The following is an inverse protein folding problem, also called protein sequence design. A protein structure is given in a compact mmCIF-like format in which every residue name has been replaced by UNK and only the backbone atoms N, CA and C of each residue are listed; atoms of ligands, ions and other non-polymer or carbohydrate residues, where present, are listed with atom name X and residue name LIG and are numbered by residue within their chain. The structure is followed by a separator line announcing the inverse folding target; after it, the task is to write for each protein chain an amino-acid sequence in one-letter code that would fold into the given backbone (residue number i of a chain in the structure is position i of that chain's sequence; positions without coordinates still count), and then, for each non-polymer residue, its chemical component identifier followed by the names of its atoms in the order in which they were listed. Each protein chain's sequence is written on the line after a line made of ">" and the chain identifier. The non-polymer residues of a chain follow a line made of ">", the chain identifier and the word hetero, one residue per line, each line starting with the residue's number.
data_IF_108372764358
#
_entry.id   IF_108372764358
#
_cell.length_a   1.000
_cell.length_b   1.000
_cell.length_c   1.000
_cell.angle_alpha   90.00
_cell.angle_beta   90.00
_cell.angle_gamma   90.00
#
_symmetry.space_group_name_H-M   'P 1'
#
loop_
_entity.id
_entity.type
_entity.pdbx_description
1 polymer ?
#
# COMPACT_ATOMS: atom_id res chain seq x y z
N UNK A 1 22.33 4.99 -7.91
CA UNK A 1 21.60 4.59 -7.96
C UNK A 1 20.86 4.59 -7.91
N UNK A 2 20.50 4.29 -7.68
CA UNK A 2 19.77 3.86 -7.61
C UNK A 2 18.63 3.72 -7.39
N UNK A 3 18.41 3.13 -7.13
CA UNK A 3 17.43 3.21 -7.03
C UNK A 3 16.83 3.19 -7.04
N UNK A 4 16.35 3.64 -7.05
CA UNK A 4 15.40 2.87 -6.61
C UNK A 4 14.33 2.84 -6.59
N UNK A 5 13.91 2.49 -6.05
CA UNK A 5 12.79 1.61 -6.34
C UNK A 5 11.27 2.53 -6.12
N UNK A 6 11.04 2.18 -6.77
CA UNK A 6 9.49 2.15 -6.17
C UNK A 6 9.31 1.69 -5.01
N UNK A 7 9.54 0.64 -5.06
CA UNK A 7 9.30 -0.19 -4.18
C UNK A 7 8.91 -0.01 -2.44
N UNK A 8 10.00 1.24 -2.77
CA UNK A 8 10.13 2.16 -1.22
C UNK A 8 8.95 2.88 -0.73
N UNK A 9 8.20 3.06 -1.65
CA UNK A 9 7.22 3.83 -1.11
C UNK A 9 5.80 2.86 -0.22
N UNK A 10 5.87 1.79 -0.40
CA UNK A 10 4.81 0.89 0.50
C UNK A 10 5.95 0.75 1.56
N UNK A 11 6.18 1.47 2.34
CA UNK A 11 6.42 1.37 3.96
C UNK A 11 5.61 1.04 4.38
N UNK A 12 5.64 0.59 6.34
CA UNK A 12 5.36 0.46 7.13
C UNK A 12 4.78 2.12 7.87
N UNK A 13 3.57 2.32 7.65
CA UNK A 13 3.23 3.76 8.07
C UNK A 13 2.74 4.38 6.92
N UNK A 14 3.02 4.14 5.70
CA UNK A 14 2.71 4.55 4.46
C UNK A 14 1.23 4.85 4.13
N UNK A 15 0.48 6.05 3.81
CA UNK A 15 -0.96 5.99 3.41
C UNK A 15 -1.30 5.57 2.22
N UNK A 16 -1.96 4.95 1.59
CA UNK A 16 -2.28 4.51 0.67
C UNK A 16 -4.06 4.32 0.26
N UNK A 17 -4.26 4.12 -0.90
CA UNK A 17 -5.80 3.75 -1.47
C UNK A 17 -5.67 2.99 -2.46
N UNK A 18 -6.55 2.18 -2.65
CA UNK A 18 -7.06 1.17 -3.75
C UNK A 18 -7.60 1.71 -4.66
N UNK A 19 -7.52 2.26 -5.61
CA UNK A 19 -8.30 2.77 -7.00
C UNK A 19 -9.49 1.97 -6.94
N UNK A 20 -9.39 0.80 -7.29
CA UNK A 20 -10.30 -0.27 -7.75
C UNK A 20 -11.35 -0.92 -6.94
N UNK A 21 -11.24 0.07 -5.65
CA UNK A 21 -11.69 -0.49 -4.59
C UNK A 21 -11.70 0.66 -3.86
N UNK A 22 -12.67 1.49 -4.53
CA UNK A 22 -12.83 3.16 -3.21
C UNK A 22 -13.39 2.88 -2.48
N UNK A 23 -14.06 2.23 -1.81
CA UNK A 23 -14.85 1.75 -1.08
C UNK A 23 -14.21 1.50 0.43
N UNK A 24 -12.80 1.13 0.43
CA UNK A 24 -11.95 0.64 1.19
C UNK A 24 -11.82 1.80 1.91
N UNK A 25 -11.49 2.69 1.35
CA UNK A 25 -11.23 3.75 2.15
C UNK A 25 -9.56 4.09 2.13
N UNK A 26 -9.13 5.07 3.23
CA UNK A 26 -7.70 5.25 2.85
C UNK A 26 -6.96 3.74 3.87
N UNK A 27 -5.69 3.28 3.45
CA UNK A 27 -5.19 1.96 4.28
C UNK A 27 -4.13 2.36 4.33
N UNK A 28 -3.62 2.36 5.76
CA UNK A 28 -2.05 2.22 6.23
C UNK A 28 -1.35 0.96 6.16
N UNK A 29 -0.31 1.03 5.45
CA UNK A 29 0.89 -0.46 4.93
C UNK A 29 1.40 -0.33 6.28
N UNK A 30 1.26 -1.79 6.26
CA UNK A 30 2.25 -2.49 7.71
C UNK A 30 2.98 -2.93 7.43
N UNK A 31 3.44 -3.61 6.48
CA UNK A 31 4.33 -4.47 5.82
C UNK A 31 4.18 -4.76 3.77
N UNK A 32 5.57 -4.74 3.48
CA UNK A 32 5.69 -5.29 2.24
C UNK A 32 6.88 -6.30 1.80
N UNK A 33 6.20 -6.85 1.57
CA UNK A 33 7.67 -8.26 1.38
C UNK A 33 6.92 -8.84 0.24
N UNK A 34 7.87 -9.12 -1.07
CA UNK A 34 8.06 -9.59 -1.95
C UNK A 34 6.86 -8.81 -2.85
N UNK A 35 6.62 -8.14 -2.73
CA UNK A 35 5.31 -7.68 -4.06
C UNK A 35 3.88 -7.51 -3.56
N UNK A 36 3.92 -8.36 -1.96
CA UNK A 36 2.58 -8.53 -1.48
C UNK A 36 2.75 -6.99 -0.32
N UNK A 37 1.47 -5.93 -0.18
CA UNK A 37 1.51 -5.64 0.94
C UNK A 37 0.40 -5.54 1.72
N UNK A 38 0.88 -5.60 3.18
CA UNK A 38 -0.39 -5.59 4.33
C UNK A 38 -0.73 -4.75 4.59
N UNK A 39 -2.07 -4.35 4.22
CA UNK A 39 -2.70 -2.71 4.54
C UNK A 39 -4.12 -2.84 5.33
N UNK A 40 -3.97 -2.40 6.20
CA UNK A 40 -4.76 -1.92 7.27
C UNK A 40 -6.07 -0.83 6.90
N UNK A 41 -7.27 -0.95 6.00
CA UNK A 41 -7.77 -0.04 5.41
C UNK A 41 -8.97 0.53 6.38
N UNK A 42 -9.36 1.72 6.50
CA UNK A 42 -10.51 2.23 6.95
C UNK A 42 -11.97 1.17 7.27
N UNK A 43 -12.19 1.06 6.09
CA UNK A 43 -13.19 0.47 5.98
C UNK A 43 -13.84 -1.14 6.00
N UNK A 44 -12.36 -1.83 5.48
CA UNK A 44 -12.60 -3.11 5.50
C UNK A 44 -11.62 -3.88 6.85
N UNK A 45 -10.76 -3.52 7.15
CA UNK A 45 -9.36 -3.42 7.83
C UNK A 45 -8.20 -4.51 6.83
N UNK A 46 -8.08 -5.22 7.48
CA UNK A 46 -6.46 -6.22 6.97
C UNK A 46 -6.92 -6.26 5.94
N UNK A 47 -6.26 -6.13 4.35
CA UNK A 47 -5.85 -6.78 3.13
C UNK A 47 -4.56 -6.99 3.11
N UNK A 48 -4.12 -8.13 2.36
CA UNK A 48 -2.94 -8.39 1.48
C UNK A 48 -3.26 -8.12 0.21
N UNK A 49 -2.40 -7.33 -0.82
CA UNK A 49 -2.91 -6.79 -2.13
C UNK A 49 -1.21 -7.21 -2.54
N UNK A 50 -1.38 -8.09 -3.82
CA UNK A 50 -0.29 -8.61 -4.55
C UNK A 50 -0.24 -7.27 -5.68
N UNK A 51 0.67 -6.58 -5.90
CA UNK A 51 1.01 -5.63 -6.26
C UNK A 51 1.08 -5.70 -7.70
N UNK A 52 1.18 -7.25 -8.35
CA UNK A 52 1.70 -7.71 -9.33
C UNK A 52 0.19 -7.71 -10.20
N UNK A 53 -1.24 -7.78 -8.90
CA UNK A 53 -2.24 -7.64 -9.96
C UNK A 53 -2.97 -6.53 -9.59
N UNK A 54 -2.56 -5.93 -8.20
CA UNK A 54 -3.66 -4.59 -7.99
C UNK A 54 -2.82 -3.51 -8.14
N UNK A 55 -2.80 -2.40 -8.75
CA UNK A 55 -2.42 -1.01 -8.07
C UNK A 55 -2.89 -0.12 -6.68
N UNK A 56 -1.80 -0.22 -5.83
CA UNK A 56 -1.65 0.89 -5.21
C UNK A 56 -1.22 2.48 -5.22
N UNK A 57 -2.10 3.32 -4.88
CA UNK A 57 -1.85 4.85 -4.82
C UNK A 57 -1.66 5.08 -3.41
N UNK A 58 -0.13 5.94 -3.51
CA UNK A 58 0.75 6.11 -2.62
C UNK A 58 -0.14 7.95 -2.10
N UNK A 59 -0.76 7.61 -0.96
CA UNK A 59 -1.06 9.06 -0.69
C UNK A 59 -0.39 9.93 -0.01
N UNK A 60 0.57 9.15 1.34
CA UNK A 60 1.25 9.90 1.57
C UNK A 60 2.33 9.14 2.13
N UNK A 61 3.46 9.58 2.26
CA UNK A 61 4.83 8.87 2.92
C UNK A 61 4.88 8.83 4.46
N UNK A 62 5.37 8.04 4.29
CA UNK A 62 5.68 7.51 6.11
C UNK A 62 6.48 8.10 6.66
N UNK A 63 6.85 8.88 7.15
CA UNK A 63 7.65 9.58 7.51
C UNK A 63 7.56 11.12 7.34
#
# INVERSE_FOLDING_TARGET
>A
MENSPIFNDFIPGALVRCPSQPNWGIGQVQSCINGKVTINFENVGKKVIDLMFINLELIENAG
#
